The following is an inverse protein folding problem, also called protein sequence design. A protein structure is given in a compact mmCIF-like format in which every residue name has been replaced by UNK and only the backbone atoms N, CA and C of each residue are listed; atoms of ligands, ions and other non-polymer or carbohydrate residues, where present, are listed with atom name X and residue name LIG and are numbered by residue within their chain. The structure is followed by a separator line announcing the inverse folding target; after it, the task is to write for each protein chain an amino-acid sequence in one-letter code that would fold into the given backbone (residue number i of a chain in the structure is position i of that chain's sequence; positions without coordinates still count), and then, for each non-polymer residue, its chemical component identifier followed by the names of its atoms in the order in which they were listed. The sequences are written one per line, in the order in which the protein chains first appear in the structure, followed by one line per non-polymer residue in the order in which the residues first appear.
data_IF_575506087388
#
_entry.id   IF_575506087388
#
_cell.length_a   1.000
_cell.length_b   1.000
_cell.length_c   1.000
_cell.angle_alpha   90.00
_cell.angle_beta   90.00
_cell.angle_gamma   90.00
#
_symmetry.space_group_name_H-M   'P 1'
#
loop_
_entity.id
_entity.type
_entity.pdbx_description
1 polymer ?
#
# COMPACT_ATOMS: atom_id res chain seq x y z
N UNK A 1 -2.05 19.79 -14.63
CA UNK A 1 -3.63 19.54 -13.65
C UNK A 1 -3.03 19.21 -12.28
N UNK A 2 -3.27 20.11 -11.18
CA UNK A 2 -2.80 19.71 -9.69
C UNK A 2 -3.63 19.67 -8.81
N UNK A 3 -3.85 18.54 -8.73
CA UNK A 3 -4.99 17.68 -7.81
C UNK A 3 -4.74 18.82 -6.48
N UNK A 4 -5.82 18.83 -5.90
CA UNK A 4 -6.39 19.64 -5.20
C UNK A 4 -6.12 18.83 -4.29
N UNK A 5 -5.07 19.36 -2.89
CA UNK A 5 -4.87 18.35 -1.87
C UNK A 5 -5.72 18.32 -0.25
N UNK A 6 -6.88 19.14 -0.80
CA UNK A 6 -7.74 18.34 0.62
C UNK A 6 -9.06 17.81 0.42
N UNK A 7 -9.08 16.97 -1.04
CA UNK A 7 -9.82 15.78 -0.90
C UNK A 7 -9.56 14.47 -0.58
N UNK A 8 -8.20 13.87 -0.46
CA UNK A 8 -8.20 12.89 0.13
C UNK A 8 -7.88 11.65 -0.61
N UNK A 9 -7.24 10.79 -1.07
CA UNK A 9 -6.97 9.71 -2.08
C UNK A 9 -8.10 8.81 -1.52
N UNK A 10 -9.04 8.99 -1.19
CA UNK A 10 -10.24 8.30 -0.67
C UNK A 10 -10.85 8.28 -2.15
N UNK A 11 -10.92 8.99 -3.27
CA UNK A 11 -11.50 8.85 -4.24
C UNK A 11 -11.02 7.83 -5.04
N UNK A 12 -9.49 7.98 -5.10
CA UNK A 12 -8.65 6.79 -5.92
C UNK A 12 -8.51 5.04 -5.26
N UNK A 13 -8.55 5.29 -3.83
CA UNK A 13 -8.24 4.23 -3.46
C UNK A 13 -9.42 4.10 -2.48
N UNK A 14 -9.85 2.69 -2.74
CA UNK A 14 -10.56 1.25 -2.41
C UNK A 14 -9.88 0.42 -1.42
N UNK A 15 -10.74 0.55 0.02
CA UNK A 15 -9.82 -0.50 0.81
C UNK A 15 -10.90 -1.55 0.40
N UNK A 16 -10.17 -2.83 0.04
CA UNK A 16 -10.71 -4.14 -0.43
C UNK A 16 -10.39 -5.00 1.47
N UNK A 17 -9.35 -5.18 1.78
CA UNK A 17 -9.25 -5.91 3.33
C UNK A 17 -8.21 -4.99 3.83
N UNK A 18 -8.33 -5.26 5.43
CA UNK A 18 -7.77 -4.50 5.97
C UNK A 18 -7.69 -5.30 7.99
N UNK A 19 -6.95 -6.29 7.92
CA UNK A 19 -6.46 -7.33 8.60
C UNK A 19 -5.50 -7.17 9.60
N UNK A 20 -5.54 -7.44 10.88
CA UNK A 20 -4.65 -7.48 12.11
C UNK A 20 -4.25 -8.88 11.98
N UNK A 21 -3.13 -8.90 11.72
CA UNK A 21 -2.37 -10.21 12.25
C UNK A 21 -1.09 -9.93 13.17
N UNK A 22 -1.89 -10.81 14.26
CA UNK A 22 -1.52 -10.88 15.20
C UNK A 22 -0.06 -11.75 15.69
N UNK A 23 -0.55 -12.81 14.31
CA UNK A 23 0.38 -14.03 15.10
C UNK A 23 1.61 -13.54 14.10
N UNK A 24 1.99 -12.77 13.04
CA UNK A 24 2.90 -12.62 12.49
C UNK A 24 3.40 -10.80 12.64
N UNK A 25 2.37 -10.32 13.63
CA UNK A 25 2.45 -9.03 14.18
C UNK A 25 2.40 -7.92 12.97
N UNK A 26 1.74 -7.81 11.87
CA UNK A 26 1.38 -7.27 11.04
C UNK A 26 0.02 -6.84 10.75
N UNK A 27 0.03 -5.65 10.23
CA UNK A 27 -1.37 -5.26 9.69
C UNK A 27 -1.34 -5.38 8.35
N UNK A 28 -2.29 -6.62 7.24
CA UNK A 28 -2.15 -6.04 5.91
C UNK A 28 -3.63 -5.82 5.51
N UNK A 29 -2.96 -4.48 4.46
CA UNK A 29 -3.86 -3.72 3.62
C UNK A 29 -3.71 -4.59 2.32
N UNK A 30 -5.57 -4.48 1.60
CA UNK A 30 -5.36 -4.77 0.21
C UNK A 30 -6.58 -3.37 -0.45
N UNK A 31 -5.86 -2.83 -0.84
CA UNK A 31 -6.56 -1.52 -1.74
C UNK A 31 -6.86 -1.70 -3.62
N UNK A 32 -7.62 -1.35 -4.00
CA UNK A 32 -7.77 -1.29 -5.43
C UNK A 32 -7.35 0.77 -5.57
N UNK A 33 -6.38 0.63 -6.68
CA UNK A 33 -6.32 2.10 -7.29
C UNK A 33 -7.07 1.99 -8.32
N UNK A 34 -8.02 3.35 -8.02
CA UNK A 34 -8.68 3.39 -9.59
C UNK A 34 -7.77 3.96 -10.71
N UNK A 35 -8.25 4.11 -11.67
CA UNK A 35 -7.57 5.04 -12.59
C UNK A 35 -5.90 5.18 -13.16
N UNK A 36 -5.43 4.32 -12.15
CA UNK A 36 -3.87 4.30 -12.11
C UNK A 36 -2.91 3.02 -12.59
N UNK A 37 -3.66 2.39 -13.23
CA UNK A 37 -3.40 1.13 -14.06
C UNK A 37 -2.65 1.66 -15.39
N UNK A 38 -1.18 0.84 -15.20
CA UNK A 38 -0.31 0.92 -15.83
C UNK A 38 1.03 2.02 -15.68
N UNK A 39 0.32 3.03 -14.32
CA UNK A 39 0.81 4.33 -14.29
C UNK A 39 1.38 4.49 -12.73
N UNK A 40 0.84 3.70 -12.26
CA UNK A 40 1.01 3.55 -10.41
C UNK A 40 2.54 3.09 -10.35
N UNK A 41 3.60 3.73 -9.40
CA UNK A 41 4.68 3.13 -9.51
C UNK A 41 4.84 2.28 -7.98
N UNK A 42 5.58 1.38 -7.71
CA UNK A 42 5.44 1.19 -5.93
C UNK A 42 5.73 2.28 -4.76
N UNK A 43 7.00 3.00 -5.08
CA UNK A 43 7.04 4.52 -4.10
C UNK A 43 6.10 4.82 -4.07
N UNK A 44 5.35 5.49 -5.04
CA UNK A 44 3.71 6.17 -5.33
C UNK A 44 2.81 5.19 -4.20
N UNK A 45 2.66 4.16 -4.77
CA UNK A 45 1.71 3.32 -3.74
C UNK A 45 1.83 3.66 -2.24
N UNK A 46 2.64 3.21 -1.45
CA UNK A 46 3.10 3.40 -0.39
C UNK A 46 3.15 5.04 0.08
N UNK A 47 3.53 5.79 -0.59
CA UNK A 47 3.62 7.07 0.17
C UNK A 47 1.60 7.26 -0.27
N UNK A 48 1.41 6.90 -0.89
CA UNK A 48 -0.50 7.42 -1.28
C UNK A 48 -1.34 6.42 0.11
N UNK A 49 -0.79 4.99 0.85
CA UNK A 49 -1.09 4.43 1.16
C UNK A 49 -1.08 5.07 2.79
N UNK A 50 0.40 5.58 2.89
CA UNK A 50 0.83 5.71 4.47
C UNK A 50 -0.09 7.16 4.62
N UNK A 51 -0.26 7.96 3.56
CA UNK A 51 -0.88 9.25 3.75
C UNK A 51 -2.40 8.95 4.36
N UNK A 52 -3.03 8.27 3.07
CA UNK A 52 -4.58 8.03 3.06
C UNK A 52 -5.03 7.44 4.72
N UNK A 53 -3.99 5.95 5.25
CA UNK A 53 -3.91 5.53 6.41
C UNK A 53 -3.39 5.93 7.53
N UNK A 54 -2.72 7.06 7.76
CA UNK A 54 -2.13 8.12 8.53
C UNK A 54 -0.95 7.20 9.16
N UNK A 55 -0.06 6.14 8.39
CA UNK A 55 0.92 5.08 8.90
C UNK A 55 2.43 5.82 9.24
N UNK A 56 2.30 7.54 9.37
CA UNK A 56 3.63 7.76 9.34
C UNK A 56 4.49 7.45 10.65
N UNK A 57 5.78 6.97 10.29
CA UNK A 57 6.42 6.54 11.47
C UNK A 57 6.29 4.66 11.47
N UNK A 58 5.47 4.34 10.39
CA UNK A 58 5.49 2.73 10.64
C UNK A 58 6.12 2.60 9.31
N UNK A 59 6.24 1.24 9.40
CA UNK A 59 6.62 0.71 7.76
C UNK A 59 6.23 0.00 7.07
N UNK A 60 5.59 0.16 5.85
CA UNK A 60 5.23 -0.01 4.65
C UNK A 60 5.53 -0.24 3.91
N UNK A 61 5.54 -2.17 3.34
CA UNK A 61 6.05 -2.55 2.35
C UNK A 61 4.94 -3.21 1.69
N UNK A 62 5.14 -2.87 0.44
CA UNK A 62 3.87 -3.13 -1.05
C UNK A 62 4.77 -4.47 -1.56
N UNK A 63 4.04 -5.22 -1.01
CA UNK A 63 4.09 -6.93 -1.47
C UNK A 63 3.97 -7.11 -2.55
N UNK A 64 2.49 -7.01 -3.25
CA UNK A 64 2.17 -7.15 -4.29
C UNK A 64 1.20 -5.73 -5.08
N UNK A 65 1.59 -5.17 -6.46
CA UNK A 65 1.13 -4.43 -7.13
C UNK A 65 0.50 -5.47 -8.63
N UNK A 66 -0.92 -5.46 -8.37
CA UNK A 66 -1.08 -6.25 -9.76
C UNK A 66 -2.53 -5.08 -10.55
N UNK A 67 -2.14 -5.11 -11.75
CA UNK A 67 -2.77 -4.43 -12.96
C UNK A 67 -3.74 -6.08 -13.11
N UNK A 68 -4.91 -5.31 -13.95
CA UNK A 68 -6.07 -5.93 -14.43
C UNK A 68 -6.69 -6.22 -15.64
N UNK A 69 -6.64 -6.73 -16.74
CA UNK A 69 -6.63 -6.80 -17.98
C UNK A 69 -7.67 -6.26 -18.03
N UNK A 70 -8.12 -5.21 -18.96
CA UNK A 70 -9.57 -4.64 -19.47
C UNK A 70 -10.18 -3.65 -18.61
N UNK A 71 -9.45 -3.50 -16.92
CA UNK A 71 -10.22 -2.94 -15.50
C UNK A 71 -8.90 -1.44 -15.74
N UNK A 72 -9.46 -0.33 -15.61
CA UNK A 72 -8.31 0.83 -14.95
C UNK A 72 -8.11 0.84 -13.75
N UNK A 73 -7.82 -0.40 -13.04
CA UNK A 73 -7.54 -0.56 -11.72
C UNK A 73 -6.56 -1.41 -11.34
N UNK A 74 -5.57 -1.11 -10.37
CA UNK A 74 -4.67 -1.86 -9.72
C UNK A 74 -5.05 -2.47 -8.58
N UNK A 75 -4.83 -3.80 -8.07
CA UNK A 75 -4.43 -4.14 -6.66
C UNK A 75 -3.59 -4.21 -5.99
N UNK A 76 -3.10 -3.27 -5.13
CA UNK A 76 -2.49 -3.07 -3.97
C UNK A 76 -2.74 -4.07 -2.78
N UNK A 77 -1.45 -5.35 -2.32
CA UNK A 77 -0.78 -5.59 -0.88
C UNK A 77 0.24 -5.05 -0.20
N UNK A 78 -0.42 -4.81 0.88
CA UNK A 78 0.71 -4.04 1.81
C UNK A 78 0.97 -4.44 2.95
N UNK A 79 2.17 -4.51 3.60
CA UNK A 79 2.27 -5.12 5.12
C UNK A 79 2.64 -3.79 5.79
N UNK A 80 1.93 -3.37 6.79
CA UNK A 80 2.63 -2.08 7.65
C UNK A 80 3.13 -3.17 9.02
N UNK A 81 4.38 -2.75 9.45
CA UNK A 81 4.91 -2.85 10.98
C UNK A 81 5.20 -1.96 11.19
N UNK A 82 5.02 -2.04 13.04
CA UNK A 82 5.38 -1.18 13.37
C UNK A 82 7.13 -0.52 13.33
N UNK A 83 7.64 -2.22 13.35
CA UNK A 83 9.37 -1.71 13.56
C UNK A 83 10.08 -2.38 12.61
N UNK A 84 11.30 -1.70 12.08
CA UNK A 84 11.95 -2.35 10.93
C UNK A 84 12.77 -3.75 11.28
N UNK A 85 12.50 -3.69 12.58
CA UNK A 85 13.63 -4.91 12.94
C UNK A 85 12.64 -6.53 12.45
N UNK A 86 11.45 -6.32 13.30
CA UNK A 86 10.35 -6.89 12.77
C UNK A 86 10.41 -7.09 11.28
N UNK A 87 10.14 -6.23 10.27
CA UNK A 87 10.24 -6.33 8.63
C UNK A 87 11.31 -6.93 8.42
N UNK A 88 12.61 -6.81 8.90
CA UNK A 88 13.45 -7.59 8.40
C UNK A 88 13.35 -9.00 8.60
N UNK A 89 12.63 -9.52 9.85
CA UNK A 89 12.72 -10.61 9.94
C UNK A 89 11.95 -11.83 9.06
N UNK A 90 10.92 -10.70 9.18
CA UNK A 90 9.69 -11.96 8.60
C UNK A 90 9.68 -11.32 6.58
N UNK A 91 10.27 -10.27 6.35
CA UNK A 91 10.19 -10.12 4.72
C UNK A 91 11.85 -10.38 4.14
N UNK A 92 11.44 -11.30 3.03
CA UNK A 92 12.53 -11.62 1.90
C UNK A 92 13.80 -10.27 1.91
N UNK A 93 14.99 -9.89 2.16
CA UNK A 93 15.61 -8.96 2.06
C UNK A 93 16.11 -8.55 1.03
N UNK A 94 15.51 -8.76 -0.07
CA UNK A 94 15.58 -8.48 -1.65
C UNK A 94 14.56 -7.37 -1.74
N UNK A 95 13.27 -7.31 -1.05
CA UNK A 95 12.55 -6.37 -0.92
C UNK A 95 12.87 -5.29 -0.65
N UNK A 96 14.16 -5.19 0.09
CA UNK A 96 14.65 -3.92 1.10
C UNK A 96 15.71 -2.97 0.26
N UNK A 97 16.32 -4.31 -1.17
CA UNK A 97 17.76 -4.09 -1.53
C UNK A 97 17.49 -3.44 -2.99
#
# INVERSE_FOLDING_TARGET
MKYLKDFGYMSIIETITDVDNTFLSRRELTCNFAGLAGKLKKLEAVDMITKEFKLDGKVVIPMRLQTHVGKPIVTGTFFVYEDEGLAKKHVNPTIFA
#
